data_IF_001923429838
#
_entry.id   IF_001923429838
#
_cell.length_a   1.000
_cell.length_b   1.000
_cell.length_c   1.000
_cell.angle_alpha   90.00
_cell.angle_beta   90.00
_cell.angle_gamma   90.00
#
_symmetry.space_group_name_H-M   'P 1'
#
loop_
_entity.id
_entity.type
_entity.pdbx_description
1 polymer ?
#
# COMPACT_ATOMS: atom_id res chain seq x y z
N UNK A 1 -16.71 -9.25 -13.74
CA UNK A 1 -16.05 -8.01 -13.69
C UNK A 1 -14.52 -7.99 -13.89
N UNK A 2 -13.79 -8.40 -15.33
CA UNK A 2 -12.06 -8.31 -14.26
C UNK A 2 -11.81 -6.81 -14.90
N UNK A 3 -11.03 -6.50 -14.05
CA UNK A 3 -10.30 -4.85 -13.96
C UNK A 3 -9.54 -5.03 -14.28
N UNK A 4 -8.66 -3.92 -15.56
CA UNK A 4 -7.92 -4.25 -16.42
C UNK A 4 -6.73 -2.62 -15.97
N UNK A 5 -5.70 -2.67 -16.04
CA UNK A 5 -4.84 -1.59 -15.41
C UNK A 5 -4.94 -0.53 -16.17
N UNK A 6 -4.92 -0.27 -17.69
CA UNK A 6 -5.68 0.41 -18.07
C UNK A 6 -7.09 1.43 -17.63
N UNK A 7 -7.77 0.68 -17.33
CA UNK A 7 -9.44 1.13 -16.84
C UNK A 7 -8.81 1.87 -15.88
N UNK A 8 -8.23 1.09 -14.47
CA UNK A 8 -7.72 1.57 -13.56
C UNK A 8 -7.13 3.34 -13.22
N UNK A 9 -5.84 2.53 -14.48
CA UNK A 9 -5.45 4.09 -14.56
C UNK A 9 -6.59 5.16 -14.61
N UNK A 10 -6.95 5.20 -16.18
CA UNK A 10 -8.48 5.98 -16.67
C UNK A 10 -9.07 6.37 -15.29
N UNK A 11 -9.63 5.57 -14.56
CA UNK A 11 -10.15 5.89 -13.22
C UNK A 11 -9.50 6.83 -12.06
N UNK A 12 -8.82 6.85 -12.09
CA UNK A 12 -8.09 7.38 -10.98
C UNK A 12 -6.89 8.81 -11.19
N UNK A 13 -7.01 8.68 -12.84
CA UNK A 13 -6.48 9.93 -13.26
C UNK A 13 -7.37 11.01 -13.49
N UNK A 14 -9.40 10.51 -12.88
CA UNK A 14 -10.05 11.36 -12.76
C UNK A 14 -10.61 11.78 -11.73
N UNK A 15 -9.73 11.10 -10.83
CA UNK A 15 -9.50 11.38 -9.35
C UNK A 15 -8.72 13.09 -8.95
N UNK A 16 -9.26 13.87 -8.57
CA UNK A 16 -8.06 15.37 -8.37
C UNK A 16 -7.33 15.21 -7.06
N UNK A 17 -7.71 14.30 -6.94
CA UNK A 17 -6.57 14.05 -5.18
C UNK A 17 -5.72 12.84 -5.82
N UNK A 18 -5.60 12.55 -6.63
CA UNK A 18 -4.43 11.39 -7.08
C UNK A 18 -4.26 11.76 -8.08
N UNK A 19 -2.42 11.39 -7.84
CA UNK A 19 -0.98 11.69 -8.99
C UNK A 19 -1.24 10.51 -9.34
N UNK A 20 -1.60 9.80 -10.83
CA UNK A 20 -0.72 8.39 -11.12
C UNK A 20 0.00 8.46 -12.25
N UNK A 21 1.11 7.81 -11.61
CA UNK A 21 2.40 7.39 -12.82
C UNK A 21 2.16 5.83 -13.01
N UNK A 22 2.24 5.38 -14.31
CA UNK A 22 2.22 4.23 -14.73
C UNK A 22 3.79 3.37 -14.60
N UNK A 23 3.84 2.97 -14.29
CA UNK A 23 5.37 1.64 -14.26
C UNK A 23 5.07 0.39 -14.73
N UNK A 24 5.31 -0.31 -15.58
CA UNK A 24 4.93 -1.39 -16.56
C UNK A 24 3.63 -1.63 -16.26
N UNK A 25 3.88 -2.84 -15.34
CA UNK A 25 3.14 -3.47 -14.61
C UNK A 25 1.87 -3.23 -13.41
N UNK A 26 2.65 -2.06 -13.00
CA UNK A 26 1.82 -1.28 -11.64
C UNK A 26 1.42 0.04 -12.08
N UNK A 27 0.65 0.73 -11.07
CA UNK A 27 0.35 2.01 -10.93
C UNK A 27 1.11 2.34 -9.31
N UNK A 28 1.85 3.80 -9.92
CA UNK A 28 2.62 4.68 -8.25
C UNK A 28 1.34 5.03 -8.55
N UNK A 29 0.75 5.32 -7.43
CA UNK A 29 -0.13 6.09 -6.81
C UNK A 29 -0.38 7.30 -5.43
N UNK A 30 -0.16 8.54 -5.85
CA UNK A 30 0.14 9.13 -4.77
C UNK A 30 -0.98 9.93 -4.26
N UNK A 31 -1.47 10.49 -2.80
CA UNK A 31 -2.48 11.41 -2.53
C UNK A 31 -1.71 12.57 -2.36
N UNK A 32 -3.11 13.50 -1.63
CA UNK A 32 -2.21 14.69 -1.56
C UNK A 32 -1.78 15.06 -0.24
N UNK A 33 -1.90 14.09 0.72
CA UNK A 33 -1.64 13.98 2.19
C UNK A 33 0.34 13.32 2.07
N UNK A 34 0.69 12.79 0.95
CA UNK A 34 1.84 12.42 0.31
C UNK A 34 1.95 10.95 0.99
N UNK A 35 1.21 10.23 0.71
CA UNK A 35 1.21 8.65 0.86
C UNK A 35 1.27 8.34 -0.58
N UNK A 36 2.52 7.66 -0.89
CA UNK A 36 2.77 6.90 -1.91
C UNK A 36 2.17 5.14 -1.87
N UNK A 37 1.44 4.38 -3.09
CA UNK A 37 1.10 3.43 -2.92
C UNK A 37 1.38 3.17 -4.67
N UNK A 38 1.58 1.22 -3.69
CA UNK A 38 1.87 0.39 -5.41
C UNK A 38 1.01 -0.21 -5.88
N UNK A 39 -0.13 -0.12 -6.96
CA UNK A 39 -0.66 -0.72 -7.28
C UNK A 39 -0.99 -1.95 -8.53
N UNK A 40 -0.86 -2.91 -7.82
CA UNK A 40 -0.67 -4.16 -9.26
C UNK A 40 -2.05 -4.89 -9.34
N UNK A 41 -2.32 -5.40 -10.54
CA UNK A 41 -3.45 -6.71 -10.40
C UNK A 41 -2.66 -7.94 -10.51
N UNK A 42 -3.16 -9.12 -9.96
CA UNK A 42 -3.07 -10.49 -9.38
C UNK A 42 -4.29 -11.61 -9.59
N UNK A 43 -4.49 -11.63 -10.62
CA UNK A 43 -5.64 -12.56 -11.12
C UNK A 43 -6.46 -11.65 -11.03
N UNK A 44 -7.45 -12.02 -10.21
CA UNK A 44 -8.97 -11.59 -9.45
C UNK A 44 -8.58 -10.17 -8.49
N UNK A 45 -8.02 -9.90 -7.65
CA UNK A 45 -7.49 -9.59 -6.86
C UNK A 45 -6.64 -8.08 -7.53
N UNK A 46 -6.80 -6.65 -7.30
CA UNK A 46 -6.07 -5.70 -6.97
C UNK A 46 -5.65 -5.61 -5.68
N UNK A 47 -4.20 -5.68 -5.69
CA UNK A 47 -3.51 -5.30 -4.72
C UNK A 47 -2.59 -3.69 -4.54
N UNK A 48 -3.01 -3.35 -3.26
CA UNK A 48 -2.37 -1.90 -2.92
C UNK A 48 -0.90 -2.32 -1.91
N UNK A 49 -0.15 -1.67 -2.19
CA UNK A 49 1.02 -1.58 -1.51
C UNK A 49 1.63 -0.52 -1.08
N UNK A 50 1.93 0.43 0.22
CA UNK A 50 2.09 1.50 0.80
C UNK A 50 3.21 1.13 1.56
N UNK A 51 4.80 2.23 1.49
CA UNK A 51 5.51 2.00 1.95
C UNK A 51 4.91 3.04 3.52
N UNK A 52 4.78 2.75 5.12
CA UNK A 52 4.45 3.63 5.96
C UNK A 52 5.92 4.71 6.74
N UNK A 53 5.88 4.16 7.50
CA UNK A 53 7.24 4.84 8.45
C UNK A 53 8.47 3.49 8.46
N UNK A 54 9.67 4.11 8.48
CA UNK A 54 10.42 2.81 9.08
C UNK A 54 10.44 2.99 10.67
N UNK A 55 11.07 1.43 10.65
CA UNK A 55 10.52 0.80 11.50
C UNK A 55 11.76 1.41 13.12
N UNK A 56 13.04 2.05 12.66
CA UNK A 56 13.93 2.50 13.81
C UNK A 56 12.85 3.85 14.08
N UNK A 57 12.22 4.32 13.72
CA UNK A 57 11.23 5.76 14.35
C UNK A 57 10.21 5.12 15.30
N UNK A 58 9.77 4.12 15.44
CA UNK A 58 9.03 3.57 16.60
C UNK A 58 9.35 3.63 17.64
N UNK A 59 9.07 4.08 18.52
CA UNK A 59 9.80 4.09 19.93
C UNK A 59 9.17 2.95 20.86
N UNK A 60 8.39 2.39 20.73
CA UNK A 60 8.24 1.11 21.11
C UNK A 60 7.35 0.10 20.43
N UNK A 61 8.11 -0.66 19.63
CA UNK A 61 7.99 -1.64 18.46
C UNK A 61 7.28 -3.11 18.72
N UNK A 62 7.34 -3.33 20.16
CA UNK A 62 6.44 -4.07 20.93
C UNK A 62 5.42 -4.12 21.03
N UNK A 63 5.18 -3.23 21.32
CA UNK A 63 3.80 -2.57 21.72
C UNK A 63 2.94 -2.38 20.61
N UNK A 64 3.42 -1.76 19.26
CA UNK A 64 3.07 -0.98 18.08
C UNK A 64 3.03 -2.81 17.07
N UNK A 65 3.59 -3.55 17.39
CA UNK A 65 3.08 -4.57 16.49
C UNK A 65 2.18 -5.74 17.51
N UNK A 66 2.07 -5.70 18.68
CA UNK A 66 0.49 -6.00 19.60
C UNK A 66 -0.71 -5.68 19.01
N UNK A 67 -0.54 -4.24 19.08
CA UNK A 67 -1.81 -3.32 18.43
C UNK A 67 -2.21 -4.07 16.69
N UNK A 68 -1.04 -3.78 16.27
CA UNK A 68 -1.75 -4.31 14.87
C UNK A 68 -1.74 -5.74 14.78
N UNK A 69 -1.04 -6.90 15.51
CA UNK A 69 -1.83 -8.39 15.24
C UNK A 69 -3.30 -8.21 16.01
N UNK A 70 -3.48 -7.08 16.89
CA UNK A 70 -4.53 -7.64 17.64
C UNK A 70 -6.09 -7.10 16.54
N UNK A 71 -5.90 -6.52 15.67
CA UNK A 71 -6.71 -5.90 14.47
C UNK A 71 -6.69 -6.67 13.42
N UNK A 72 -6.17 -8.00 13.41
CA UNK A 72 -6.17 -9.07 11.97
C UNK A 72 -6.92 -9.83 12.46
N UNK A 73 -8.44 -9.77 11.56
CA UNK A 73 -9.89 -10.42 12.13
C UNK A 73 -9.88 -11.70 10.51
N UNK A 74 -10.15 -12.40 10.41
CA UNK A 74 -10.83 -13.44 9.76
C UNK A 74 -10.30 -12.54 8.42
N UNK A 75 -10.47 -11.70 7.86
CA UNK A 75 -10.88 -11.27 6.71
C UNK A 75 -10.39 -9.59 6.47
N UNK A 76 -8.99 -9.20 6.57
CA UNK A 76 -8.58 -7.94 6.88
C UNK A 76 -8.63 -7.39 5.51
N UNK A 77 -9.17 -6.18 5.15
CA UNK A 77 -9.53 -5.72 3.88
C UNK A 77 -7.56 -4.93 3.68
N UNK A 78 -7.60 -4.99 4.98
CA UNK A 78 -5.62 -4.14 5.38
C UNK A 78 -5.11 -5.30 5.96
N UNK A 79 -3.36 -5.31 5.84
CA UNK A 79 -2.57 -5.77 6.06
C UNK A 79 -1.49 -5.18 6.44
N UNK A 80 -0.98 -4.77 7.75
CA UNK A 80 -0.19 -4.32 8.20
C UNK A 80 1.07 -5.66 8.17
N UNK A 81 2.07 -5.12 7.73
CA UNK A 81 3.37 -6.21 7.72
C UNK A 81 4.65 -5.12 7.60
N UNK A 82 5.79 -6.13 7.69
CA UNK A 82 7.11 -5.54 7.98
C UNK A 82 8.09 -5.92 6.97
N UNK A 83 8.26 -4.61 6.08
CA UNK A 83 9.10 -5.18 4.69
C UNK A 83 10.78 -4.82 4.77
N UNK A 84 11.87 -5.43 4.25
CA UNK A 84 13.07 -4.64 4.25
C UNK A 84 13.34 -4.15 3.09
N UNK A 85 13.69 -2.57 2.78
CA UNK A 85 13.57 -2.13 1.86
C UNK A 85 15.06 -1.12 2.04
N UNK A 86 16.24 -1.91 1.07
CA UNK A 86 17.61 -1.52 1.29
C UNK A 86 18.55 -1.88 2.64
N UNK A 87 18.21 -2.16 3.57
CA UNK A 87 18.70 -3.37 4.45
C UNK A 87 17.86 -2.38 5.86
N UNK A 88 16.75 -0.99 5.69
CA UNK A 88 16.48 -1.09 6.43
C UNK A 88 14.70 -1.36 6.89
N UNK A 89 14.14 -1.51 7.83
CA UNK A 89 12.88 -2.16 8.08
C UNK A 89 12.09 -1.12 8.54
N UNK A 90 10.72 -1.43 7.28
CA UNK A 90 9.15 -0.22 7.14
C UNK A 90 8.18 -1.52 7.63
N UNK A 91 7.44 -0.68 8.38
CA UNK A 91 6.39 -1.28 8.27
C UNK A 91 5.72 -0.41 6.78
N UNK A 92 4.59 -1.53 6.22
CA UNK A 92 3.56 -1.56 5.15
C UNK A 92 2.28 -1.81 5.32
N UNK A 93 1.30 -1.45 4.17
CA UNK A 93 -0.04 -1.70 4.25
C UNK A 93 -0.71 -2.02 3.17
#
# INVERSE_FOLDING_TARGET
MEWDLEQLEALFKDMDDLVVTREKECLLIANQDGLDAWLAISGEQIIVESLLFNASQVADKAALDHDILSTHMLFPLTTVAISNVNGEEYYTA
#
